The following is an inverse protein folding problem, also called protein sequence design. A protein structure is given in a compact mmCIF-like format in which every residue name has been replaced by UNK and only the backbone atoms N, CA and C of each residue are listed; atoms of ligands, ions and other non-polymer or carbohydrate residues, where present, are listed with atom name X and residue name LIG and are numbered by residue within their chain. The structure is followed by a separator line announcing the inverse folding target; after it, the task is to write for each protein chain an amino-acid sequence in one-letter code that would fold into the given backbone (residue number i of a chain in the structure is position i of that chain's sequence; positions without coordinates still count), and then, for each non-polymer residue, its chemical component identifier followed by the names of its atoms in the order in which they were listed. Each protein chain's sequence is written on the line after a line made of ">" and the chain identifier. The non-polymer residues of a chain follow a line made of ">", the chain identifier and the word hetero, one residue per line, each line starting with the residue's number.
data_IF_729101472482
#
_entry.id   IF_729101472482
#
_cell.length_a   1.000
_cell.length_b   1.000
_cell.length_c   1.000
_cell.angle_alpha   90.00
_cell.angle_beta   90.00
_cell.angle_gamma   90.00
#
_symmetry.space_group_name_H-M   'P 1'
#
loop_
_entity.id
_entity.type
_entity.pdbx_description
1 polymer ?
#
# COMPACT_ATOMS: atom_id res chain seq x y z
N UNK A 1 -5.99 48.28 -15.73
CA UNK A 1 -5.79 47.54 -16.02
C UNK A 1 -6.34 46.85 -14.66
N UNK A 2 -6.77 45.51 -14.85
CA UNK A 2 -8.47 45.11 -14.68
C UNK A 2 -8.39 44.41 -13.05
N UNK A 3 -8.41 45.13 -11.81
CA UNK A 3 -8.86 44.38 -10.89
C UNK A 3 -9.81 43.28 -10.77
N UNK A 4 -10.59 42.92 -11.61
CA UNK A 4 -11.37 41.47 -12.14
C UNK A 4 -10.24 40.32 -11.78
N UNK A 5 -9.33 40.18 -12.48
CA UNK A 5 -8.21 39.04 -12.69
C UNK A 5 -7.39 38.73 -11.82
N UNK A 6 -6.93 39.58 -10.20
CA UNK A 6 -6.59 39.62 -9.37
C UNK A 6 -7.54 38.63 -7.84
N UNK A 7 -9.33 38.95 -8.30
CA UNK A 7 -10.07 38.48 -6.77
C UNK A 7 -10.55 36.86 -8.02
N UNK A 8 -10.19 36.13 -8.78
CA UNK A 8 -10.46 34.82 -9.33
C UNK A 8 -9.65 34.13 -8.90
N UNK A 9 -8.18 35.09 -8.98
CA UNK A 9 -6.84 33.73 -8.20
C UNK A 9 -7.13 33.72 -6.79
N UNK A 10 -7.25 34.43 -6.17
CA UNK A 10 -7.49 34.33 -4.17
C UNK A 10 -9.16 33.35 -3.99
N UNK A 11 -9.84 33.14 -5.15
CA UNK A 11 -10.97 32.08 -4.27
C UNK A 11 -10.82 31.23 -4.88
N UNK A 12 -9.89 30.82 -5.68
CA UNK A 12 -9.46 29.14 -5.55
C UNK A 12 -8.16 28.47 -4.42
N UNK A 13 -7.96 29.32 -3.26
CA UNK A 13 -7.18 29.57 -2.60
C UNK A 13 -8.11 29.08 -1.37
N UNK A 14 -9.20 28.37 -1.16
CA UNK A 14 -10.24 27.31 -0.27
C UNK A 14 -9.31 26.84 0.35
N UNK A 15 -8.96 26.93 1.73
CA UNK A 15 -7.86 26.50 2.86
C UNK A 15 -7.74 25.31 2.65
N UNK A 16 -7.03 24.30 1.99
CA UNK A 16 -6.42 23.53 2.42
C UNK A 16 -5.40 23.03 3.31
N UNK A 17 -5.85 22.97 4.94
CA UNK A 17 -5.20 22.77 5.57
C UNK A 17 -4.09 22.04 5.62
N UNK A 18 -3.24 22.50 5.54
CA UNK A 18 -1.70 21.48 5.61
C UNK A 18 -1.87 20.22 6.03
N UNK A 19 -2.01 19.05 5.54
CA UNK A 19 -2.71 17.88 6.00
C UNK A 19 -1.24 17.20 6.12
N UNK A 20 -1.10 17.11 7.41
CA UNK A 20 0.20 16.44 8.04
C UNK A 20 0.44 15.10 7.20
N UNK A 21 -0.26 14.32 6.98
CA UNK A 21 -0.09 13.19 6.03
C UNK A 21 -0.92 12.61 4.63
N UNK A 22 -0.38 12.22 3.24
CA UNK A 22 -1.22 11.57 2.22
C UNK A 22 -0.50 10.24 2.41
N UNK A 23 -1.91 9.85 2.35
CA UNK A 23 -1.66 8.11 2.19
C UNK A 23 -2.31 7.05 0.75
N UNK A 24 -1.37 6.43 0.43
CA UNK A 24 -1.86 6.10 -0.91
C UNK A 24 -1.90 4.55 -1.05
N UNK A 25 -3.27 3.96 -1.41
CA UNK A 25 -3.22 2.55 -1.64
C UNK A 25 -2.70 2.03 -3.05
N UNK A 26 -1.33 1.08 -3.31
CA UNK A 26 -1.37 0.58 -4.69
C UNK A 26 -1.66 -1.60 -4.04
N UNK A 27 -2.71 -1.19 -5.38
CA UNK A 27 -3.23 -2.94 -5.36
C UNK A 27 -2.12 -3.70 -6.06
N UNK A 28 -2.51 -5.15 -5.66
CA UNK A 28 -1.53 -6.07 -6.17
C UNK A 28 -1.84 -6.42 -7.56
N UNK A 29 -1.43 -7.56 -7.84
CA UNK A 29 -1.41 -8.15 -9.38
C UNK A 29 -2.74 -8.02 -9.50
N UNK A 30 -2.74 -7.82 -10.93
CA UNK A 30 -4.64 -7.97 -11.74
C UNK A 30 -4.03 -9.53 -12.42
N UNK A 31 -4.74 -10.60 -11.89
CA UNK A 31 -4.89 -11.94 -12.35
C UNK A 31 -5.93 -11.68 -13.04
N UNK A 32 -5.84 -12.08 -14.46
CA UNK A 32 -6.99 -11.85 -15.95
C UNK A 32 -7.90 -13.01 -15.45
N UNK A 33 -7.65 -14.14 -14.48
CA UNK A 33 -8.30 -15.14 -14.08
C UNK A 33 -9.65 -14.71 -12.81
N UNK A 34 -9.43 -13.79 -12.10
CA UNK A 34 -9.75 -13.67 -10.91
C UNK A 34 -11.36 -13.10 -11.17
N UNK A 35 -12.21 -13.46 -10.39
CA UNK A 35 -13.39 -13.65 -10.28
C UNK A 35 -14.34 -12.25 -10.16
N UNK A 36 -15.15 -11.54 -11.00
CA UNK A 36 -15.87 -9.90 -10.48
C UNK A 36 -15.32 -9.57 -9.63
N UNK A 37 -15.65 -10.12 -8.13
CA UNK A 37 -15.45 -9.75 -6.55
C UNK A 37 -14.22 -9.36 -6.47
N UNK A 38 -12.96 -10.33 -7.02
CA UNK A 38 -11.65 -9.87 -6.66
C UNK A 38 -11.35 -8.58 -7.99
N UNK A 39 -11.88 -8.56 -9.24
CA UNK A 39 -11.88 -7.59 -9.72
C UNK A 39 -12.20 -5.97 -9.44
N UNK A 40 -13.07 -6.16 -8.56
CA UNK A 40 -13.75 -4.70 -7.45
C UNK A 40 -13.37 -5.15 -6.10
N UNK A 41 -12.20 -5.76 -5.20
CA UNK A 41 -11.41 -5.16 -4.55
C UNK A 41 -10.23 -4.50 -4.90
N UNK A 42 -10.14 -4.91 -6.03
CA UNK A 42 -8.17 -4.36 -6.55
C UNK A 42 -8.63 -3.42 -7.50
N UNK A 43 -9.83 -3.00 -7.88
CA UNK A 43 -9.56 -1.42 -8.68
C UNK A 43 -9.38 -0.49 -8.13
N UNK A 44 -8.01 0.13 -9.32
CA UNK A 44 -7.72 1.63 -8.55
C UNK A 44 -7.53 1.78 -10.20
N UNK A 45 -8.30 3.47 -10.66
CA UNK A 45 -8.21 3.81 -11.12
C UNK A 45 -6.65 4.15 -11.62
N UNK A 46 -5.55 4.11 -13.47
CA UNK A 46 -4.67 4.02 -13.70
C UNK A 46 -3.84 5.29 -13.12
N UNK A 47 -2.62 5.02 -12.79
CA UNK A 47 -2.09 6.72 -12.21
C UNK A 47 -2.50 6.80 -10.68
N UNK A 48 -1.95 7.82 -10.44
CA UNK A 48 -2.10 8.29 -9.04
C UNK A 48 -3.69 9.04 -8.88
N UNK A 49 -4.58 8.92 -8.50
CA UNK A 49 -5.77 9.49 -8.53
C UNK A 49 -6.38 9.70 -6.44
N UNK A 50 -6.44 11.00 -6.28
CA UNK A 50 -7.43 11.37 -4.95
C UNK A 50 -8.62 10.13 -4.89
N UNK A 51 -9.09 9.75 -3.63
CA UNK A 51 -10.04 9.39 -3.29
C UNK A 51 -11.31 10.23 -2.99
N UNK A 52 -11.45 10.61 -3.94
CA UNK A 52 -13.38 11.71 -3.35
C UNK A 52 -14.19 10.66 -3.41
N UNK A 53 -15.10 11.39 -2.89
CA UNK A 53 -16.65 10.92 -2.48
C UNK A 53 -17.42 11.00 -4.32
N UNK A 54 -16.98 11.96 -5.43
CA UNK A 54 -17.07 11.74 -6.62
C UNK A 54 -17.29 10.54 -7.66
N UNK A 55 -15.78 9.69 -7.01
CA UNK A 55 -15.92 7.99 -7.63
C UNK A 55 -17.24 7.51 -7.08
N UNK A 56 -17.72 7.79 -6.22
CA UNK A 56 -19.68 6.78 -5.95
C UNK A 56 -19.95 7.50 -7.05
N UNK A 57 -20.40 8.64 -7.85
CA UNK A 57 -21.32 9.05 -8.74
C UNK A 57 -20.99 8.46 -9.92
N UNK A 58 -19.84 8.22 -10.48
CA UNK A 58 -19.37 7.58 -11.62
C UNK A 58 -19.78 6.19 -11.64
N UNK A 59 -20.71 5.58 -12.32
CA UNK A 59 -20.92 3.85 -12.61
C UNK A 59 -20.20 2.76 -12.04
N UNK A 60 -18.85 3.22 -11.86
CA UNK A 60 -17.78 2.02 -11.43
C UNK A 60 -17.78 2.28 -9.60
N UNK A 61 -19.05 0.93 -9.51
CA UNK A 61 -18.59 0.15 -8.40
C UNK A 61 -17.23 0.05 -7.82
N UNK A 62 -16.08 -0.37 -8.61
CA UNK A 62 -14.90 -0.54 -8.50
C UNK A 62 -14.30 0.50 -7.91
N UNK A 63 -13.54 0.54 -6.47
CA UNK A 63 -13.16 1.95 -5.78
C UNK A 63 -14.04 1.73 -4.29
N UNK A 64 -15.06 1.61 -4.11
CA UNK A 64 -15.44 1.44 -2.47
C UNK A 64 -14.77 0.76 -1.40
N UNK A 65 -13.83 -0.38 -2.02
CA UNK A 65 -13.23 -0.66 -0.90
C UNK A 65 -12.38 0.12 -0.33
N UNK A 66 -11.53 0.70 -1.25
CA UNK A 66 -10.36 1.78 -0.80
C UNK A 66 -11.03 2.90 0.04
N UNK A 67 -12.16 3.27 -0.39
CA UNK A 67 -13.13 4.73 0.47
C UNK A 67 -13.25 3.77 1.60
N UNK A 68 -14.19 2.88 1.95
CA UNK A 68 -14.50 2.18 3.10
C UNK A 68 -13.28 2.23 4.34
N UNK A 69 -12.47 1.39 3.52
CA UNK A 69 -10.67 1.35 4.13
C UNK A 69 -10.20 2.87 4.49
N UNK A 70 -9.91 3.59 3.86
CA UNK A 70 -9.89 4.98 4.10
C UNK A 70 -10.54 5.65 5.35
N UNK A 71 -11.46 5.25 5.05
CA UNK A 71 -12.51 5.91 6.25
C UNK A 71 -11.99 5.73 7.46
N UNK A 72 -12.36 4.02 7.68
CA UNK A 72 -12.00 3.39 9.03
C UNK A 72 -10.63 3.30 9.50
N UNK A 73 -9.72 3.60 8.72
CA UNK A 73 -7.80 3.80 9.40
C UNK A 73 -8.41 5.46 9.76
N UNK A 74 -8.92 6.38 9.03
CA UNK A 74 -8.66 7.90 9.43
C UNK A 74 -9.48 7.90 10.62
N UNK A 75 -11.01 7.02 11.00
CA UNK A 75 -11.66 6.63 12.22
C UNK A 75 -10.76 5.94 13.17
N UNK A 76 -10.10 5.24 13.21
CA UNK A 76 -9.28 4.38 14.24
C UNK A 76 -7.81 5.37 14.35
N UNK A 77 -7.25 6.11 13.36
CA UNK A 77 -6.34 6.77 14.16
C UNK A 77 -6.37 8.28 12.70
N UNK A 78 -6.83 8.79 13.45
CA UNK A 78 -7.16 10.29 12.88
C UNK A 78 -5.46 11.54 12.51
N UNK A 79 -4.49 10.71 13.51
CA UNK A 79 -3.72 11.74 13.14
C UNK A 79 -2.45 10.98 12.29
N UNK A 80 -2.46 9.59 12.50
CA UNK A 80 -1.36 8.86 11.54
C UNK A 80 -2.14 8.92 9.87
N UNK A 81 -3.88 9.11 9.77
CA UNK A 81 -4.50 8.80 8.46
C UNK A 81 -5.28 9.75 8.66
N UNK A 82 -5.38 11.01 7.45
CA UNK A 82 -5.93 11.84 7.13
C UNK A 82 -7.44 11.00 6.11
N UNK A 83 -8.15 11.51 6.79
CA UNK A 83 -9.64 10.84 5.58
C UNK A 83 -9.70 11.74 4.44
N UNK A 84 -9.30 12.89 4.26
CA UNK A 84 -8.87 14.37 3.24
C UNK A 84 -8.19 13.83 2.75
N UNK A 85 -6.89 13.06 2.58
CA UNK A 85 -5.87 12.77 2.17
C UNK A 85 -5.23 11.25 1.48
N UNK A 86 -6.55 10.53 1.22
CA UNK A 86 -6.14 9.50 0.53
C UNK A 86 -6.19 9.53 -0.63
N UNK A 87 -5.20 8.92 -1.16
CA UNK A 87 -4.86 8.62 -2.68
C UNK A 87 -5.09 7.04 -3.44
N UNK A 88 -5.24 6.67 -4.48
CA UNK A 88 -5.05 5.12 -4.93
C UNK A 88 -4.15 5.55 -6.16
N UNK A 89 -3.14 4.47 -6.32
CA UNK A 89 -1.91 4.03 -7.55
C UNK A 89 -2.50 3.09 -8.28
N UNK A 90 -3.26 3.09 -9.25
CA UNK A 90 -3.40 1.96 -10.35
C UNK A 90 -2.76 1.51 -11.30
N UNK A 91 -2.03 0.37 -11.48
CA UNK A 91 -1.06 -0.06 -12.84
C UNK A 91 -1.70 -1.86 -13.18
N UNK A 92 -0.64 -2.23 -13.66
CA UNK A 92 -1.32 -3.17 -15.22
C UNK A 92 -1.40 -4.16 -14.58
N UNK A 93 -1.00 -4.73 -13.16
CA UNK A 93 -1.08 -6.28 -12.55
C UNK A 93 -0.61 -6.74 -13.02
N UNK A 94 1.11 -6.70 -14.39
CA UNK A 94 1.52 -7.27 -15.08
C UNK A 94 2.74 -7.58 -14.40
N UNK A 95 3.01 -9.16 -13.62
CA UNK A 95 4.09 -9.95 -13.00
C UNK A 95 5.58 -9.56 -13.73
N UNK A 96 5.46 -8.83 -14.79
CA UNK A 96 7.30 -8.52 -15.57
C UNK A 96 7.88 -7.34 -14.48
N UNK A 97 9.19 -7.92 -14.31
CA UNK A 97 9.56 -6.66 -13.45
C UNK A 97 10.11 -5.13 -14.28
N UNK A 98 10.09 -5.12 -15.63
CA UNK A 98 9.95 -4.39 -16.75
C UNK A 98 8.73 -3.42 -16.56
N UNK A 99 7.54 -4.13 -16.19
CA UNK A 99 5.90 -3.65 -16.06
C UNK A 99 6.05 -2.91 -14.91
N UNK A 100 7.05 -3.81 -13.76
CA UNK A 100 6.78 -3.16 -12.20
C UNK A 100 7.69 -1.37 -12.09
N UNK A 101 9.08 -1.71 -13.37
CA UNK A 101 10.03 -0.49 -12.89
C UNK A 101 9.33 0.26 -13.64
N UNK A 102 8.32 0.30 -14.68
CA UNK A 102 7.86 1.29 -15.10
C UNK A 102 6.48 2.21 -14.74
N UNK A 103 5.67 1.07 -13.95
CA UNK A 103 4.88 1.60 -12.94
C UNK A 103 5.54 2.33 -11.78
N UNK A 104 6.85 1.44 -11.43
CA UNK A 104 7.36 2.51 -10.00
C UNK A 104 7.76 4.23 -10.52
N UNK A 105 8.39 4.20 -11.64
CA UNK A 105 9.03 5.25 -12.61
C UNK A 105 7.63 6.70 -12.33
N UNK A 106 6.38 5.90 -13.18
CA UNK A 106 5.14 6.40 -12.81
C UNK A 106 4.64 7.07 -11.75
N UNK A 107 4.75 6.35 -10.85
CA UNK A 107 4.48 6.39 -9.43
C UNK A 107 5.20 7.38 -9.05
N UNK A 108 6.36 7.71 -9.08
CA UNK A 108 7.29 8.35 -8.72
C UNK A 108 7.02 9.78 -9.21
N UNK A 109 7.03 10.36 -10.57
CA UNK A 109 6.79 11.19 -11.49
C UNK A 109 5.48 11.73 -10.79
N UNK A 110 3.96 11.05 -10.80
CA UNK A 110 2.74 11.62 -10.03
C UNK A 110 2.92 11.74 -8.71
N UNK A 111 3.61 11.06 -8.05
CA UNK A 111 4.07 11.53 -6.64
C UNK A 111 4.40 12.98 -6.39
N UNK A 112 5.61 13.49 -7.07
CA UNK A 112 6.89 14.44 -7.37
C UNK A 112 5.44 15.87 -7.64
N UNK A 113 4.77 15.47 -8.66
CA UNK A 113 3.64 16.16 -9.15
C UNK A 113 2.45 16.31 -8.23
N UNK A 114 1.89 15.51 -7.54
CA UNK A 114 1.46 16.16 -6.10
C UNK A 114 1.88 16.67 -5.07
N UNK A 115 3.03 16.40 -4.76
CA UNK A 115 3.59 17.24 -3.47
C UNK A 115 3.71 18.33 -4.23
N UNK A 116 4.27 19.04 -5.33
CA UNK A 116 3.64 20.29 -5.46
C UNK A 116 3.43 21.11 -4.84
N UNK A 117 1.76 20.31 -4.82
CA UNK A 117 1.21 21.28 -3.70
C UNK A 117 1.04 21.64 -2.86
N UNK A 118 1.95 21.06 -1.72
CA UNK A 118 2.64 21.17 -0.38
C UNK A 118 3.60 22.26 -0.13
N UNK A 119 4.13 23.20 -1.28
CA UNK A 119 5.11 24.10 -1.14
C UNK A 119 6.27 23.79 -0.10
N UNK A 120 6.93 24.28 1.06
CA UNK A 120 7.66 24.15 1.99
C UNK A 120 7.18 23.04 2.66
N UNK A 121 6.16 22.52 3.22
CA UNK A 121 5.44 21.81 3.90
C UNK A 121 4.95 20.46 3.41
N UNK A 122 5.78 19.43 2.98
CA UNK A 122 5.46 18.11 2.78
C UNK A 122 5.08 17.12 3.90
N UNK A 123 3.73 16.92 3.27
CA UNK A 123 3.18 15.43 4.20
C UNK A 123 4.42 14.60 4.28
N UNK A 124 3.96 13.93 5.54
CA UNK A 124 4.42 12.20 5.78
C UNK A 124 3.54 11.21 4.81
N UNK A 125 4.69 10.81 3.48
CA UNK A 125 3.31 10.33 2.78
C UNK A 125 3.73 8.62 3.18
N UNK A 126 2.36 8.00 3.19
CA UNK A 126 1.92 6.58 3.60
C UNK A 126 1.35 5.90 2.52
N UNK A 127 2.62 5.11 2.09
CA UNK A 127 2.35 3.68 1.30
C UNK A 127 1.33 3.15 1.47
N UNK A 128 0.70 2.43 1.38
CA UNK A 128 0.30 1.13 1.58
C UNK A 128 -0.16 0.09 0.32
N UNK A 129 0.09 -0.82 0.27
CA UNK A 129 0.57 -1.89 -0.60
C UNK A 129 0.36 -3.06 0.00
N UNK A 130 -0.35 -3.37 -1.40
CA UNK A 130 -0.70 -5.09 -1.35
C UNK A 130 -0.05 -6.02 -2.58
N UNK A 131 0.23 -7.40 -1.78
CA UNK A 131 1.43 -8.04 -2.41
C UNK A 131 2.35 -7.82 -3.86
N UNK A 132 2.46 -7.46 -4.93
CA UNK A 132 3.46 -6.86 -5.88
C UNK A 132 3.01 -5.63 -6.02
N UNK A 133 2.45 -5.02 -5.53
CA UNK A 133 2.27 -3.36 -5.35
C UNK A 133 3.50 -3.13 -4.03
N UNK A 134 3.43 -3.34 -3.88
CA UNK A 134 5.01 -3.66 -2.66
C UNK A 134 6.16 -3.29 -3.40
N UNK A 135 6.53 -4.18 -4.56
CA UNK A 135 7.52 -3.93 -5.19
C UNK A 135 7.51 -2.95 -5.92
N UNK A 136 6.58 -2.38 -6.52
CA UNK A 136 6.63 -1.35 -7.68
C UNK A 136 6.43 -0.07 -6.35
N UNK A 137 6.51 0.50 -5.42
CA UNK A 137 6.43 1.56 -4.43
C UNK A 137 7.95 1.11 -3.53
N UNK A 138 8.76 0.02 -3.42
CA UNK A 138 9.58 -0.09 -3.20
C UNK A 138 10.98 0.17 -4.33
N UNK A 139 10.49 0.32 -5.54
CA UNK A 139 11.02 0.51 -7.08
C UNK A 139 11.35 2.26 -7.32
N UNK A 140 10.52 2.89 -6.00
CA UNK A 140 10.87 4.51 -5.44
C UNK A 140 12.06 4.99 -5.05
N UNK A 141 13.13 3.90 -4.69
CA UNK A 141 14.15 3.99 -3.94
C UNK A 141 15.08 4.07 -5.21
N UNK A 142 14.90 3.68 -6.56
CA UNK A 142 15.42 3.48 -7.77
C UNK A 142 15.23 5.10 -8.45
N UNK A 143 13.65 5.58 -7.95
CA UNK A 143 13.68 7.20 -8.19
C UNK A 143 13.66 7.74 -7.42
N UNK A 144 14.15 7.83 -6.60
CA UNK A 144 14.22 8.67 -5.43
C UNK A 144 14.59 10.25 -5.83
N UNK A 145 15.55 10.37 -6.91
CA UNK A 145 15.77 11.86 -7.49
C UNK A 145 14.78 12.67 -8.05
N UNK A 146 13.55 11.74 -8.40
CA UNK A 146 12.28 12.75 -9.05
C UNK A 146 11.67 13.34 -7.99
N UNK A 147 11.80 12.63 -6.69
CA UNK A 147 11.07 12.90 -5.79
C UNK A 147 11.95 14.23 -5.08
N UNK A 148 11.16 15.11 -4.08
CA UNK A 148 11.21 16.52 -3.27
C UNK A 148 12.14 15.32 -2.39
N UNK A 149 13.46 16.41 -2.13
CA UNK A 149 14.73 15.84 -1.10
C UNK A 149 14.22 15.64 0.30
N UNK A 150 13.30 15.93 0.30
CA UNK A 150 12.92 16.26 1.78
C UNK A 150 11.49 15.50 1.85
N UNK A 151 11.35 14.15 0.90
CA UNK A 151 10.14 13.65 1.46
C UNK A 151 10.16 12.82 2.04
N UNK A 152 9.55 12.74 3.15
CA UNK A 152 9.41 11.21 4.39
C UNK A 152 8.28 10.07 3.99
N UNK A 153 8.67 9.21 3.30
CA UNK A 153 8.28 8.26 3.19
C UNK A 153 8.01 6.66 3.97
N UNK A 154 6.63 6.55 4.27
CA UNK A 154 6.10 5.06 5.17
C UNK A 154 6.02 4.10 4.86
N UNK A 155 6.25 3.19 4.41
CA UNK A 155 5.93 2.21 2.79
C UNK A 155 5.45 0.96 4.10
N UNK A 156 4.06 0.74 4.11
CA UNK A 156 3.21 -0.21 4.54
C UNK A 156 3.56 -1.78 3.22
N UNK A 157 4.11 -2.49 3.79
CA UNK A 157 3.65 -3.44 2.91
C UNK A 157 3.02 -4.90 3.40
N UNK A 158 2.00 -5.19 2.87
CA UNK A 158 1.04 -6.23 2.73
C UNK A 158 1.36 -7.42 2.04
N UNK A 159 1.85 -8.57 2.69
CA UNK A 159 1.97 -10.01 1.78
C UNK A 159 2.68 -9.37 0.50
N UNK A 160 3.46 -8.34 0.96
CA UNK A 160 4.39 -8.23 -0.50
C UNK A 160 5.50 -9.20 -0.26
N UNK A 161 5.66 -9.96 -1.64
CA UNK A 161 6.74 -10.83 -1.87
C UNK A 161 8.30 -10.20 -2.13
N UNK A 162 9.44 -10.66 -1.01
CA UNK A 162 10.07 -9.87 -1.24
C UNK A 162 11.00 -10.44 -2.47
N UNK A 163 11.63 -9.38 -3.13
CA UNK A 163 12.29 -9.92 -4.52
C UNK A 163 13.80 -9.11 -4.10
N UNK A 164 14.37 -10.14 -4.89
CA UNK A 164 15.83 -9.49 -4.98
C UNK A 164 16.37 -8.27 -5.84
N UNK A 165 15.25 -8.26 -7.04
CA UNK A 165 15.48 -7.14 -8.34
C UNK A 165 15.03 -5.89 -6.93
N UNK A 166 14.25 -5.69 -5.96
CA UNK A 166 13.61 -4.45 -5.33
C UNK A 166 14.33 -4.38 -4.00
N UNK A 167 14.92 -5.26 -3.59
CA UNK A 167 15.11 -5.81 -1.94
C UNK A 167 16.14 -4.79 -1.52
N UNK A 168 16.72 -4.31 -2.37
CA UNK A 168 18.30 -3.32 -2.34
C UNK A 168 17.83 -1.73 -2.12
N UNK A 169 16.19 -1.93 -2.84
CA UNK A 169 16.24 -0.40 -2.87
C UNK A 169 15.74 -0.09 -1.26
N UNK A 170 15.17 -0.81 -0.22
CA UNK A 170 14.69 -0.42 1.31
C UNK A 170 15.76 0.74 1.67
N UNK A 171 17.26 1.00 1.65
CA UNK A 171 18.32 1.90 1.72
C UNK A 171 18.10 2.91 1.38
N UNK A 172 17.18 3.46 0.13
CA UNK A 172 16.78 4.44 -0.05
C UNK A 172 16.62 5.63 0.87
N UNK A 173 16.78 7.15 0.93
CA UNK A 173 16.44 7.84 1.81
C UNK A 173 15.29 8.56 1.60
N UNK A 174 14.51 8.37 0.59
CA UNK A 174 13.21 8.81 0.65
C UNK A 174 12.47 7.49 2.06
N UNK A 175 13.13 6.60 2.19
CA UNK A 175 12.62 6.22 2.99
C UNK A 175 12.45 6.25 4.44
N UNK A 176 11.50 6.53 5.13
CA UNK A 176 12.12 7.23 6.87
C UNK A 176 11.34 5.85 7.57
N UNK A 177 10.84 5.06 6.92
CA UNK A 177 9.90 3.46 7.67
C UNK A 177 9.32 2.65 6.51
N UNK A 178 9.85 1.54 6.70
CA UNK A 178 9.25 0.25 6.14
C UNK A 178 8.27 -0.65 6.91
N UNK A 179 7.68 -1.24 7.17
CA UNK A 179 6.64 -1.85 7.34
C UNK A 179 6.54 -3.42 7.17
N UNK A 180 6.74 -4.12 6.97
CA UNK A 180 6.25 -5.50 6.38
C UNK A 180 5.64 -6.45 7.58
N UNK A 181 4.65 -6.12 6.91
CA UNK A 181 3.81 -7.49 7.48
C UNK A 181 3.37 -8.82 6.55
N UNK A 182 3.29 -9.62 7.17
CA UNK A 182 3.45 -11.07 6.56
C UNK A 182 2.56 -12.36 7.36
N UNK A 183 2.08 -13.70 6.87
CA UNK A 183 1.75 -14.64 7.42
C UNK A 183 2.48 -15.87 6.95
N UNK A 184 2.92 -16.66 8.12
CA UNK A 184 3.18 -18.37 7.75
C UNK A 184 2.30 -18.69 6.57
N UNK A 185 0.92 -18.74 6.42
CA UNK A 185 0.19 -19.43 5.54
C UNK A 185 -0.48 -18.48 4.43
N UNK A 186 0.48 -17.71 4.35
CA UNK A 186 0.55 -16.95 2.79
C UNK A 186 1.57 -17.52 1.92
N UNK A 187 1.16 -19.17 1.13
CA UNK A 187 2.11 -19.25 0.34
C UNK A 187 2.00 -18.98 -0.74
N UNK A 188 1.47 -17.60 -1.16
CA UNK A 188 1.61 -16.51 -2.69
C UNK A 188 2.50 -15.90 -2.42
N UNK A 189 2.88 -15.11 -1.39
CA UNK A 189 4.13 -14.60 -0.62
C UNK A 189 5.35 -15.09 -1.12
N UNK A 190 5.81 -16.94 -1.00
CA UNK A 190 6.91 -16.89 -1.66
C UNK A 190 6.66 -17.81 -3.12
N UNK A 191 5.44 -18.42 -3.38
CA UNK A 191 5.51 -19.24 -4.88
C UNK A 191 5.90 -18.00 -6.01
N UNK A 192 5.94 -16.86 -5.79
CA UNK A 192 6.21 -15.89 -6.67
C UNK A 192 7.58 -16.48 -7.34
N UNK A 193 7.74 -17.30 -8.62
CA UNK A 193 9.09 -17.37 -8.82
C UNK A 193 9.67 -16.32 -9.98
N UNK A 194 10.69 -15.68 -9.08
CA UNK A 194 11.38 -14.59 -9.53
C UNK A 194 11.90 -14.93 -11.22
N UNK A 195 12.65 -15.90 -11.06
CA UNK A 195 13.29 -16.15 -12.11
C UNK A 195 12.77 -16.58 -13.72
N UNK A 196 11.16 -16.82 -13.79
CA UNK A 196 10.10 -16.65 -14.99
C UNK A 196 10.53 -15.19 -15.51
N UNK A 197 10.79 -14.03 -14.72
CA UNK A 197 10.60 -13.04 -15.22
C UNK A 197 11.82 -12.08 -15.61
N UNK A 198 12.59 -13.23 -15.58
CA UNK A 198 14.12 -12.86 -15.78
C UNK A 198 15.06 -13.90 -16.07
N UNK A 199 15.67 -14.18 -16.76
CA UNK A 199 16.70 -15.15 -16.70
C UNK A 199 17.76 -14.70 -16.16
N UNK A 200 18.27 -14.45 -14.59
CA UNK A 200 19.21 -14.10 -13.57
C UNK A 200 20.12 -14.96 -13.66
N UNK A 201 21.22 -14.76 -14.21
CA UNK A 201 22.40 -16.28 -13.93
C UNK A 201 23.25 -16.02 -12.46
N UNK A 202 22.31 -15.05 -11.50
CA UNK A 202 22.97 -14.72 -10.14
C UNK A 202 21.53 -14.62 -9.35
N UNK A 203 20.81 -15.18 -8.99
CA UNK A 203 19.50 -15.18 -7.98
C UNK A 203 19.80 -16.85 -7.70
N UNK A 204 20.05 -16.66 -6.05
CA UNK A 204 20.31 -17.43 -5.36
C UNK A 204 18.81 -18.33 -4.74
N UNK A 205 17.89 -17.50 -5.43
CA UNK A 205 16.64 -18.21 -4.75
C UNK A 205 16.10 -18.64 -6.21
N UNK A 206 15.05 -19.31 -6.39
CA UNK A 206 14.43 -19.45 -7.25
C UNK A 206 12.39 -18.58 -7.03
N UNK A 207 12.31 -18.56 -5.71
CA UNK A 207 11.41 -17.72 -5.16
C UNK A 207 11.50 -16.54 -4.16
N UNK A 208 10.54 -16.03 -4.08
CA UNK A 208 10.51 -14.73 -3.07
C UNK A 208 10.55 -14.91 -1.99
N UNK A 209 11.35 -14.26 -1.11
CA UNK A 209 10.96 -14.63 0.43
C UNK A 209 9.79 -13.41 1.05
N UNK A 210 9.79 -13.87 2.44
CA UNK A 210 8.78 -13.03 3.33
C UNK A 210 9.10 -12.07 4.00
N UNK A 211 10.49 -11.96 4.44
CA UNK A 211 11.21 -11.01 5.14
C UNK A 211 12.33 -10.43 4.24
N UNK A 212 12.94 -9.38 4.67
CA UNK A 212 14.08 -8.67 4.28
C UNK A 212 15.36 -9.26 5.07
N UNK A 213 16.16 -9.48 4.04
CA UNK A 213 17.54 -10.09 5.15
C UNK A 213 18.82 -8.79 5.69
N UNK A 214 18.61 -7.95 4.84
CA UNK A 214 18.85 -6.61 5.07
C UNK A 214 18.27 -6.21 6.17
N UNK A 215 18.32 -5.66 7.34
CA UNK A 215 18.21 -5.86 8.45
C UNK A 215 18.58 -3.95 9.10
N UNK A 216 18.00 -3.09 7.95
CA UNK A 216 18.05 -1.54 8.30
C UNK A 216 16.87 -1.11 9.45
N UNK A 217 17.85 -0.13 9.98
CA UNK A 217 16.97 0.19 11.31
C UNK A 217 15.95 0.74 11.02
N UNK A 218 15.42 0.80 9.78
CA UNK A 218 13.99 1.36 9.41
C UNK A 218 13.13 0.38 9.09
N UNK A 219 13.60 -0.59 8.78
CA UNK A 219 12.27 -2.24 8.48
C UNK A 219 11.79 -2.23 9.74
N UNK A 220 10.89 -2.82 9.78
CA UNK A 220 9.79 -2.97 10.84
C UNK A 220 8.81 -4.39 10.71
N UNK A 221 9.18 -5.57 10.90
CA UNK A 221 8.33 -6.52 10.40
C UNK A 221 7.18 -7.43 11.14
N UNK A 222 6.57 -7.43 10.88
CA UNK A 222 5.40 -8.51 11.90
C UNK A 222 4.91 -9.61 10.78
N UNK A 223 4.74 -10.92 11.44
CA UNK A 223 4.18 -11.76 11.53
C UNK A 223 3.07 -11.85 12.41
N UNK A 224 1.94 -11.96 11.04
CA UNK A 224 0.58 -11.61 12.31
C UNK A 224 -0.15 -12.94 12.06
N UNK A 225 -1.45 -13.19 12.58
CA UNK A 225 -1.98 -14.55 13.41
C UNK A 225 -2.88 -14.07 14.19
N UNK A 226 -3.91 -14.80 13.40
CA UNK A 226 -5.57 -14.92 14.53
C UNK A 226 -6.13 -16.12 15.52
N UNK A 227 -5.94 -15.99 16.91
CA UNK A 227 -6.72 -17.42 17.20
C UNK A 227 -4.71 -18.36 17.23
N UNK A 228 -4.07 -18.02 16.98
CA UNK A 228 -2.60 -19.00 16.70
C UNK A 228 -3.03 -19.18 14.90
N UNK A 229 -3.42 -18.60 14.30
CA UNK A 229 -3.94 -19.40 12.87
C UNK A 229 -3.25 -17.92 12.03
N UNK A 230 -2.14 -18.65 10.92
CA UNK A 230 -2.08 -17.45 9.94
C UNK A 230 -2.70 -17.31 8.69
N UNK A 231 -3.32 -16.12 8.52
CA UNK A 231 -3.62 -15.53 7.57
C UNK A 231 -3.45 -16.07 6.07
N UNK A 232 -4.31 -16.43 5.05
CA UNK A 232 -3.82 -16.43 3.67
C UNK A 232 -3.72 -15.27 2.94
N UNK A 233 -3.20 -15.42 1.55
CA UNK A 233 -2.86 -13.86 0.82
C UNK A 233 -4.25 -12.77 0.84
N UNK A 234 -4.98 -13.20 0.82
CA UNK A 234 -6.59 -12.25 0.86
C UNK A 234 -6.49 -11.64 2.35
N UNK A 235 -6.71 -12.35 2.81
CA UNK A 235 -6.74 -12.09 4.32
C UNK A 235 -6.04 -11.19 4.90
N UNK A 236 -4.55 -11.61 4.64
CA UNK A 236 -3.19 -10.74 5.11
C UNK A 236 -3.20 -9.09 4.35
N UNK A 237 -4.31 -8.91 2.77
CA UNK A 237 -4.19 -7.91 2.10
C UNK A 237 -5.27 -7.01 2.64
N UNK A 238 -6.71 -7.68 2.94
CA UNK A 238 -7.85 -7.16 2.59
C UNK A 238 -8.45 -7.13 3.82
N UNK A 239 -8.57 -8.35 4.48
CA UNK A 239 -9.44 -8.63 5.86
C UNK A 239 -9.00 -8.23 7.29
N UNK A 240 -9.09 -9.04 8.66
CA UNK A 240 -8.75 -8.12 9.61
C UNK A 240 -7.19 -7.31 9.52
N UNK A 241 -5.97 -8.03 9.14
CA UNK A 241 -5.16 -7.24 8.86
C UNK A 241 -4.95 -5.66 8.64
N UNK A 242 -6.28 -5.36 8.00
CA UNK A 242 -6.79 -4.10 7.34
C UNK A 242 -7.31 -3.15 8.12
N UNK A 243 -8.23 -3.94 9.14
CA UNK A 243 -8.93 -3.39 9.85
C UNK A 243 -8.36 -3.13 11.25
N UNK A 244 -7.20 -3.70 11.73
CA UNK A 244 -6.08 -3.84 12.61
C UNK A 244 -4.88 -3.29 12.08
N UNK A 245 -4.74 -2.88 11.10
CA UNK A 245 -3.55 -2.05 10.83
C UNK A 245 -2.72 -0.35 11.36
N UNK A 246 -3.75 -0.17 12.29
CA UNK A 246 -3.41 1.22 13.27
C UNK A 246 -2.76 0.57 14.05
N UNK A 247 -3.41 -0.72 14.81
CA UNK A 247 -2.73 -1.28 16.18
C UNK A 247 -1.62 -2.07 15.30
N UNK A 248 -1.03 -3.16 14.33
CA UNK A 248 -0.14 -3.05 13.92
C UNK A 248 0.98 -2.66 13.56
N UNK A 249 0.98 -1.15 13.18
CA UNK A 249 1.57 -0.12 13.07
C UNK A 249 2.25 0.57 14.68
N UNK A 250 1.28 0.70 15.96
CA UNK A 250 1.61 1.25 16.83
C UNK A 250 2.14 -0.25 17.67
N UNK A 251 2.10 -1.20 17.28
CA UNK A 251 2.89 -2.35 18.15
C UNK A 251 4.56 -2.39 17.30
N UNK A 252 4.83 -1.90 16.07
CA UNK A 252 5.71 -2.02 15.23
C UNK A 252 6.73 -0.84 15.39
N UNK A 253 6.24 0.77 15.87
CA UNK A 253 7.02 1.45 16.32
C UNK A 253 7.63 1.55 17.63
N UNK A 254 6.99 0.28 18.63
CA UNK A 254 7.71 0.60 19.83
C UNK A 254 8.85 -0.35 19.54
N UNK A 255 9.04 -1.07 18.32
CA UNK A 255 9.80 -2.71 18.25
C UNK A 255 11.12 -1.56 18.01
N UNK A 256 12.58 -2.09 18.76
CA UNK A 256 13.90 -1.28 18.23
C UNK A 256 14.37 -2.36 17.49
N UNK A 257 13.74 -3.37 17.42
CA UNK A 257 14.86 -4.92 16.91
C UNK A 257 14.28 -4.96 15.24
N UNK A 258 14.57 -4.99 14.06
CA UNK A 258 14.38 -5.24 12.63
C UNK A 258 13.90 -6.68 12.86
N UNK A 259 14.07 -7.69 13.57
CA UNK A 259 13.42 -8.93 13.86
C UNK A 259 11.73 -9.03 13.47
N UNK A 260 11.22 -9.90 13.29
CA UNK A 260 10.39 -10.48 13.22
C UNK A 260 9.48 -10.36 14.36
N UNK A 261 8.52 -9.43 14.65
CA UNK A 261 7.94 -9.20 15.79
C UNK A 261 5.90 -9.91 15.65
N UNK A 262 6.04 -11.20 16.43
CA UNK A 262 4.62 -11.86 16.42
C UNK A 262 3.18 -11.74 17.13
N UNK A 263 2.64 -10.93 16.59
CA UNK A 263 1.45 -9.92 16.14
C UNK A 263 0.01 -11.25 16.55
N UNK A 264 -0.13 -12.11 17.28
CA UNK A 264 -1.45 -12.97 17.84
C UNK A 264 -2.41 -11.55 17.78
N UNK A 265 -3.54 -12.04 17.47
CA UNK A 265 -5.21 -11.55 17.49
C UNK A 265 -5.93 -12.30 18.07
N UNK A 266 -7.50 -12.56 19.54
CA UNK A 266 -8.04 -12.91 19.67
C UNK A 266 -9.50 -12.60 18.94
N UNK A 267 -10.10 -13.22 18.45
CA UNK A 267 -11.52 -13.18 17.44
C UNK A 267 -12.14 -14.48 17.76
N UNK A 268 -13.26 -14.36 18.08
CA UNK A 268 -14.07 -15.82 18.05
C UNK A 268 -15.07 -15.06 16.49
N UNK A 269 -14.73 -14.59 16.23
CA UNK A 269 -15.80 -13.81 15.32
C UNK A 269 -14.87 -13.93 13.62
N UNK A 270 -13.77 -14.49 13.91
CA UNK A 270 -13.05 -14.46 12.52
C UNK A 270 -13.76 -14.90 11.77
N UNK A 271 -13.72 -14.05 10.41
CA UNK A 271 -14.03 -14.92 9.13
C UNK A 271 -12.94 -15.34 7.81
N UNK A 272 -12.50 -16.34 7.89
CA UNK A 272 -11.12 -16.75 7.16
C UNK A 272 -11.68 -16.47 5.74
N UNK A 273 -10.88 -15.86 5.06
CA UNK A 273 -11.58 -15.59 2.81
C UNK A 273 -11.19 -17.34 2.74
N UNK A 274 -12.65 -17.74 1.61
CA UNK A 274 -12.57 -19.49 1.29
C UNK A 274 -13.81 -19.30 0.69
N UNK A 275 -13.86 -20.16 -0.11
CA UNK A 275 -14.65 -20.80 -1.27
C UNK A 275 -16.09 -20.96 -0.51
N UNK A 276 -16.37 -21.40 0.31
CA UNK A 276 -17.31 -21.03 1.26
C UNK A 276 -17.82 -20.21 2.08
N UNK A 277 -17.25 -19.27 2.53
CA UNK A 277 -17.41 -17.98 3.61
C UNK A 277 -17.33 -17.03 2.56
N UNK A 278 -16.83 -16.71 1.53
CA UNK A 278 -16.59 -15.46 0.70
C UNK A 278 -17.87 -14.28 0.99
N UNK A 279 -18.85 -14.68 0.68
CA UNK A 279 -20.04 -13.87 1.27
C UNK A 279 -20.24 -13.32 2.89
N UNK A 280 -20.04 -14.24 3.52
CA UNK A 280 -19.84 -13.79 5.22
C UNK A 280 -18.75 -13.03 5.10
N UNK A 281 -17.26 -13.30 4.43
CA UNK A 281 -16.18 -12.31 4.39
C UNK A 281 -16.52 -11.16 4.14
N UNK A 282 -16.99 -10.95 2.87
CA UNK A 282 -17.60 -9.60 2.14
C UNK A 282 -18.30 -9.09 3.00
N UNK A 283 -19.51 -9.50 3.25
CA UNK A 283 -20.30 -8.18 4.38
C UNK A 283 -19.61 -8.13 6.16
N UNK A 284 -18.32 -8.77 6.13
CA UNK A 284 -17.75 -8.80 7.48
C UNK A 284 -16.78 -7.60 7.17
N UNK A 285 -15.98 -7.76 6.44
CA UNK A 285 -14.86 -6.89 5.81
C UNK A 285 -15.11 -5.69 4.91
N UNK A 286 -15.54 -6.24 3.82
CA UNK A 286 -16.41 -4.91 2.47
C UNK A 286 -17.25 -4.03 2.78
N UNK A 287 -18.48 -4.54 4.11
CA UNK A 287 -19.52 -3.23 4.19
C UNK A 287 -20.66 -3.54 3.08
N UNK A 288 -20.97 -4.70 2.38
CA UNK A 288 -21.88 -5.20 1.01
C UNK A 288 -23.03 -5.19 1.74
#
# INVERSE_FOLDING_TARGET
>A
MNIFYFVFFLMCASGMHATDSLSIFIHGTGCRFTSHVARNLRYAPRGLVKIDENIKKKKQKPGQYFIVHAKRLAQKNHERFDADSFYTFGWSGNLSFKTRDKASKVLAQELAQTLQEYEDNLPIVRIITFSHGGNIALGLGKYQDLLPKNVKIELILLACPIQAETEQYVGASCFTKIYNIMSHNDVVQRIDPQNIYRVTKDSHSFFSRRTFIQLEEKIRQAQITINGIGFGHVDTCYGETMLRLPFILDALDNQVSPSVYKINFEDADHIAFGPFNYRRWLQRYMVL
#
